data_IF_980910724049
#
_entry.id   IF_980910724049
#
_cell.length_a   1.000
_cell.length_b   1.000
_cell.length_c   1.000
_cell.angle_alpha   90.00
_cell.angle_beta   90.00
_cell.angle_gamma   90.00
#
_symmetry.space_group_name_H-M   'P 1'
#
loop_
_entity.id
_entity.type
_entity.pdbx_description
1 polymer ?
#
# COMPACT_ATOMS: atom_id res chain seq x y z
N UNK A 1 26.93 -26.88 -52.52
CA UNK A 1 26.94 -26.06 -51.41
C UNK A 1 25.21 -25.45 -50.69
N UNK A 2 24.76 -26.82 -50.41
CA UNK A 2 23.16 -26.84 -49.99
C UNK A 2 22.81 -24.90 -48.74
N UNK A 3 22.32 -24.44 -49.73
CA UNK A 3 21.73 -23.65 -48.72
C UNK A 3 19.82 -23.29 -48.20
N UNK A 4 20.44 -23.83 -46.75
CA UNK A 4 19.43 -24.16 -45.73
C UNK A 4 18.67 -22.94 -46.05
N UNK A 5 17.09 -23.09 -46.36
CA UNK A 5 16.33 -21.86 -46.59
C UNK A 5 15.87 -21.50 -44.61
N UNK A 6 15.86 -20.03 -44.23
CA UNK A 6 15.70 -19.96 -43.00
C UNK A 6 14.33 -19.56 -43.24
N UNK A 7 13.69 -20.85 -42.36
CA UNK A 7 12.07 -20.69 -41.83
C UNK A 7 11.76 -19.32 -41.04
N UNK A 8 11.46 -17.87 -41.37
CA UNK A 8 10.65 -17.47 -40.77
C UNK A 8 9.38 -17.54 -40.43
N UNK A 9 8.96 -16.87 -39.09
CA UNK A 9 7.81 -17.03 -38.78
C UNK A 9 6.56 -16.09 -39.04
N UNK A 10 5.60 -16.72 -39.74
CA UNK A 10 4.42 -16.68 -40.37
C UNK A 10 3.80 -14.72 -39.57
N UNK A 11 2.91 -14.13 -40.32
CA UNK A 11 1.98 -13.01 -39.81
C UNK A 11 1.08 -13.85 -38.82
N UNK A 12 0.62 -14.69 -39.00
CA UNK A 12 -0.66 -15.21 -38.26
C UNK A 12 -0.01 -15.64 -36.66
N UNK A 13 1.28 -16.39 -36.75
CA UNK A 13 1.65 -17.02 -36.08
C UNK A 13 2.08 -15.76 -34.72
N UNK A 14 2.64 -14.76 -35.38
CA UNK A 14 2.82 -13.54 -34.63
C UNK A 14 1.22 -13.42 -33.75
N UNK A 15 0.66 -13.17 -34.57
CA UNK A 15 -0.72 -12.58 -33.89
C UNK A 15 -1.04 -13.35 -33.14
N UNK A 16 -1.19 -14.92 -33.28
CA UNK A 16 -1.56 -15.51 -32.18
C UNK A 16 -0.72 -15.41 -31.11
N UNK A 17 0.46 -15.44 -31.45
CA UNK A 17 1.41 -15.35 -30.23
C UNK A 17 1.16 -14.18 -28.82
N UNK A 18 0.59 -12.63 -30.10
CA UNK A 18 0.68 -11.49 -29.24
C UNK A 18 -0.55 -11.65 -28.26
N UNK A 19 -1.87 -12.37 -29.21
CA UNK A 19 -3.17 -12.56 -28.39
C UNK A 19 -3.12 -13.44 -26.86
N UNK A 20 -2.20 -14.08 -26.98
CA UNK A 20 -2.13 -15.61 -26.28
C UNK A 20 -0.98 -14.57 -25.07
N UNK A 21 -0.36 -13.10 -25.37
CA UNK A 21 0.38 -12.33 -24.40
C UNK A 21 -0.85 -11.50 -23.91
N UNK A 22 -1.23 -11.10 -24.28
CA UNK A 22 -2.07 -9.74 -24.27
C UNK A 22 -3.10 -10.91 -23.14
N UNK A 23 -3.71 -11.72 -23.29
CA UNK A 23 -4.38 -12.23 -22.48
C UNK A 23 -4.43 -12.50 -21.19
N UNK A 24 -2.68 -13.20 -21.42
CA UNK A 24 -2.40 -13.43 -19.57
C UNK A 24 -1.86 -12.19 -19.05
N UNK A 25 -1.33 -11.01 -20.32
CA UNK A 25 -1.04 -9.56 -19.14
C UNK A 25 -2.82 -9.16 -18.71
N UNK A 26 -3.52 -9.38 -19.38
CA UNK A 26 -4.99 -8.21 -18.92
C UNK A 26 -5.44 -9.05 -17.19
N UNK A 27 -4.94 -10.59 -17.40
CA UNK A 27 -5.29 -10.96 -15.87
C UNK A 27 -4.19 -10.90 -14.67
N UNK A 28 -2.32 -11.14 -15.50
CA UNK A 28 -1.50 -10.64 -14.60
C UNK A 28 -1.17 -9.66 -14.01
N UNK A 29 -1.70 -8.54 -15.06
CA UNK A 29 -1.05 -7.10 -14.20
C UNK A 29 -1.84 -6.55 -13.20
N UNK A 30 -3.74 -6.60 -13.20
CA UNK A 30 -4.10 -6.18 -12.01
C UNK A 30 -3.87 -6.99 -10.98
N UNK A 31 -3.54 -8.38 -10.96
CA UNK A 31 -2.93 -9.10 -9.56
C UNK A 31 -1.81 -8.71 -9.04
N UNK A 32 -0.86 -8.45 -9.63
CA UNK A 32 0.79 -7.71 -9.84
C UNK A 32 0.44 -6.85 -8.97
N UNK A 33 -0.41 -5.84 -9.53
CA UNK A 33 -0.37 -3.95 -8.45
C UNK A 33 -1.15 -4.25 -7.26
N UNK A 34 -1.86 -5.49 -7.61
CA UNK A 34 -3.00 -5.82 -6.40
C UNK A 34 -1.98 -6.44 -4.98
N UNK A 35 -0.63 -7.51 -5.61
CA UNK A 35 -0.49 -7.98 -4.86
C UNK A 35 0.93 -6.99 -4.22
N UNK A 36 1.10 -6.03 -5.27
CA UNK A 36 2.32 -4.62 -4.51
C UNK A 36 1.58 -4.14 -3.79
N UNK A 37 0.56 -3.49 -4.02
CA UNK A 37 -0.16 -2.73 -3.03
C UNK A 37 -0.27 -3.21 -1.70
N UNK A 38 -0.66 -4.45 -1.63
CA UNK A 38 -0.63 -4.79 -0.27
C UNK A 38 0.78 -5.35 0.71
N UNK A 39 1.51 -5.35 0.07
CA UNK A 39 3.15 -5.19 0.48
C UNK A 39 3.71 -3.62 0.88
N UNK A 40 2.86 -2.82 0.14
CA UNK A 40 3.06 -1.74 0.83
C UNK A 40 2.24 -1.29 1.87
N UNK A 41 1.20 -1.96 1.85
CA UNK A 41 0.55 -1.23 3.36
C UNK A 41 0.75 -2.16 4.25
N UNK A 42 1.26 -3.22 4.16
CA UNK A 42 1.97 -4.18 5.06
C UNK A 42 2.92 -3.07 5.95
N UNK A 43 4.06 -2.84 5.06
CA UNK A 43 5.18 -1.86 5.72
C UNK A 43 4.35 -0.48 6.31
N UNK A 44 3.34 0.20 5.61
CA UNK A 44 2.74 1.04 6.29
C UNK A 44 1.76 0.49 7.80
N UNK A 45 1.70 -0.44 8.02
CA UNK A 45 0.71 -0.93 9.26
C UNK A 45 2.08 -1.76 10.04
N UNK A 46 2.92 -1.80 9.70
CA UNK A 46 3.85 -2.22 10.93
C UNK A 46 4.52 -0.72 11.46
N UNK A 47 4.13 0.48 10.87
CA UNK A 47 5.09 1.31 11.11
C UNK A 47 4.02 2.58 11.88
N UNK A 48 2.84 2.19 11.55
CA UNK A 48 1.90 2.86 12.50
C UNK A 48 1.96 1.62 13.85
N UNK A 49 1.71 0.39 13.91
CA UNK A 49 1.90 -0.32 14.79
C UNK A 49 3.13 0.06 15.91
N UNK A 50 4.50 0.52 15.35
CA UNK A 50 5.43 0.91 15.99
C UNK A 50 5.59 1.94 16.67
N UNK A 51 4.65 3.02 16.35
CA UNK A 51 4.79 4.67 16.70
C UNK A 51 3.40 3.84 17.83
N UNK A 52 2.32 3.34 17.31
CA UNK A 52 1.06 3.30 18.37
C UNK A 52 1.96 2.74 19.96
N UNK A 53 2.92 1.86 19.69
CA UNK A 53 3.35 1.48 21.07
C UNK A 53 4.31 2.31 21.19
N UNK A 54 5.17 3.06 20.43
CA UNK A 54 5.98 4.23 21.03
C UNK A 54 5.24 5.39 21.38
N UNK A 55 3.67 5.31 21.46
CA UNK A 55 2.90 6.16 22.55
C UNK A 55 2.27 5.89 23.39
N UNK A 56 2.07 4.62 23.73
CA UNK A 56 1.95 3.65 24.87
C UNK A 56 3.23 3.86 25.86
N UNK A 57 4.02 3.70 25.23
CA UNK A 57 5.25 3.46 26.05
C UNK A 57 5.52 5.16 26.86
N UNK A 58 5.58 5.74 25.81
CA UNK A 58 5.65 7.53 26.51
C UNK A 58 4.43 7.59 27.32
N UNK A 59 3.42 7.13 27.42
CA UNK A 59 1.90 7.40 27.92
C UNK A 59 2.29 6.96 29.47
N UNK A 60 3.26 5.59 29.75
CA UNK A 60 3.68 4.75 30.94
C UNK A 60 4.28 6.31 31.60
N UNK A 61 5.26 7.09 31.04
CA UNK A 61 5.81 7.78 31.83
C UNK A 61 5.36 9.38 31.83
N UNK A 62 4.47 9.36 30.90
CA UNK A 62 3.63 11.06 31.20
C UNK A 62 2.32 11.11 31.28
N UNK A 63 1.79 11.95 31.81
CA UNK A 63 0.10 12.13 32.16
C UNK A 63 -0.17 12.24 30.88
N UNK A 64 -0.38 12.25 29.43
CA UNK A 64 -0.09 12.70 28.42
C UNK A 64 0.18 12.40 27.30
N UNK A 65 -0.28 11.52 26.24
CA UNK A 65 0.13 11.30 24.88
C UNK A 65 1.43 12.22 24.23
N UNK A 66 2.25 12.26 23.41
CA UNK A 66 2.89 12.87 22.75
C UNK A 66 2.78 13.52 21.36
N UNK A 67 2.85 14.64 21.10
CA UNK A 67 2.59 15.17 20.06
C UNK A 67 3.81 15.22 18.40
N UNK A 68 4.68 14.47 19.68
CA UNK A 68 6.38 14.64 18.04
C UNK A 68 6.65 13.81 17.86
N UNK A 69 5.09 12.73 16.94
CA UNK A 69 5.30 12.43 15.45
C UNK A 69 5.51 13.66 14.62
N UNK A 70 6.10 13.87 14.19
CA UNK A 70 6.62 15.36 13.01
C UNK A 70 6.42 14.01 11.85
N UNK A 71 5.49 14.37 10.96
CA UNK A 71 4.86 14.17 9.78
C UNK A 71 5.55 13.38 8.89
N UNK A 72 5.67 11.79 9.04
CA UNK A 72 7.41 11.13 8.46
C UNK A 72 6.76 10.53 7.18
N UNK A 73 7.55 10.94 5.72
CA UNK A 73 7.18 10.47 4.70
C UNK A 73 7.55 8.91 4.58
N UNK A 74 7.26 8.22 4.56
CA UNK A 74 7.17 6.11 4.25
C UNK A 74 7.11 6.31 2.53
N UNK A 75 7.85 6.22 1.52
CA UNK A 75 7.32 5.89 0.38
C UNK A 75 6.26 6.63 -0.27
N UNK A 76 5.26 5.46 -0.60
CA UNK A 76 4.17 5.91 -0.61
C UNK A 76 3.17 6.34 0.34
N UNK A 77 3.90 6.47 1.57
CA UNK A 77 2.15 6.82 2.72
C UNK A 77 3.55 8.51 3.24
N UNK A 78 1.91 9.08 3.84
CA UNK A 78 2.74 10.23 4.78
C UNK A 78 1.75 9.78 6.11
N UNK A 79 2.48 10.10 7.29
CA UNK A 79 1.97 9.77 8.70
C UNK A 79 2.48 10.76 9.29
N UNK A 80 0.87 11.01 10.07
CA UNK A 80 0.14 11.85 10.90
C UNK A 80 -0.21 11.80 11.70
N UNK A 81 -0.52 12.13 12.93
CA UNK A 81 -1.79 12.45 13.77
C UNK A 81 -2.90 12.86 12.84
N UNK A 82 -3.80 12.37 13.20
CA UNK A 82 -5.37 12.83 12.58
C UNK A 82 -6.62 12.65 12.95
N UNK A 83 -7.20 13.21 14.05
CA UNK A 83 -7.17 14.60 14.21
C UNK A 83 -5.43 14.61 15.46
N UNK A 84 -5.17 15.85 15.44
CA UNK A 84 -4.09 16.45 16.54
C UNK A 84 -4.58 15.55 17.88
N UNK A 85 -3.61 14.75 18.32
CA UNK A 85 -3.45 14.06 19.62
C UNK A 85 -4.01 15.15 20.74
N UNK A 86 -4.45 14.69 21.72
CA UNK A 86 -5.17 15.03 22.73
C UNK A 86 -4.25 14.29 24.05
N UNK A 87 -4.50 15.29 25.52
CA UNK A 87 -3.77 14.63 26.45
C UNK A 87 -4.31 13.08 27.19
N UNK A 88 -5.34 12.17 26.04
CA UNK A 88 -5.92 10.99 26.40
C UNK A 88 -6.43 10.28 25.15
N UNK A 89 -6.02 10.87 24.07
CA UNK A 89 -6.23 10.17 22.66
C UNK A 89 -5.66 10.59 21.48
N UNK A 90 -5.51 9.81 20.72
CA UNK A 90 -4.41 9.68 19.29
C UNK A 90 -5.28 9.06 18.06
N UNK A 91 -5.13 9.69 17.28
CA UNK A 91 -5.24 8.68 15.70
C UNK A 91 -4.01 8.67 14.91
N UNK A 92 -3.74 7.84 14.57
CA UNK A 92 -2.23 8.09 13.98
C UNK A 92 -2.32 7.16 12.76
N UNK A 93 -2.32 8.08 11.49
CA UNK A 93 -2.60 7.97 10.06
C UNK A 93 -1.96 7.72 9.06
N UNK A 94 -1.89 7.50 7.91
CA UNK A 94 -1.28 7.00 6.86
C UNK A 94 -1.98 6.99 5.91
N UNK A 95 -1.38 8.09 5.32
CA UNK A 95 -2.84 8.68 3.65
C UNK A 95 -1.06 8.09 2.73
N UNK A 96 -2.43 7.57 1.45
CA UNK A 96 -1.54 7.09 0.39
C UNK A 96 -0.67 8.75 -0.22
N UNK A 97 0.32 8.86 -0.90
CA UNK A 97 1.02 10.01 -1.35
C UNK A 97 0.17 10.17 -2.60
N UNK A 98 -0.86 11.52 -3.05
CA UNK A 98 -1.09 11.77 -4.04
C UNK A 98 -0.40 11.79 -5.37
N UNK A 99 -0.92 11.10 -6.16
CA UNK A 99 -0.06 10.75 -7.66
C UNK A 99 0.10 9.34 -7.42
N UNK A 100 0.97 8.88 -6.03
CA UNK A 100 1.61 7.55 -5.79
C UNK A 100 1.21 6.27 -5.97
N UNK A 101 1.70 5.49 -6.10
CA UNK A 101 1.21 4.11 -6.72
C UNK A 101 0.06 3.55 -5.65
N UNK A 102 0.26 4.21 -4.41
CA UNK A 102 -1.48 3.65 -3.34
C UNK A 102 -2.47 5.11 -3.73
N UNK A 103 -2.29 5.58 -4.30
CA UNK A 103 -3.71 6.83 -4.95
C UNK A 103 -5.18 5.81 -4.81
N UNK A 104 -4.49 5.02 -5.65
CA UNK A 104 -6.24 4.40 -5.98
C UNK A 104 -6.44 2.62 -5.57
N UNK A 105 -5.58 2.68 -4.09
CA UNK A 105 -5.61 1.27 -3.54
C UNK A 105 -6.91 0.82 -2.84
N UNK A 106 -7.07 -0.27 -3.01
CA UNK A 106 -8.38 -0.81 -2.79
C UNK A 106 -8.78 -2.00 -2.42
N UNK A 107 -9.61 -3.03 -1.70
CA UNK A 107 -9.40 -4.11 -1.26
C UNK A 107 -11.03 -4.14 -1.32
N UNK A 108 -11.87 -4.88 -1.73
CA UNK A 108 -13.90 -5.43 -1.53
C UNK A 108 -13.88 -4.40 -2.19
N UNK A 109 -13.97 -3.04 -2.69
CA UNK A 109 -14.75 -1.92 -3.13
C UNK A 109 -14.35 -0.91 -1.50
N UNK A 110 -13.22 -1.13 -0.71
CA UNK A 110 -13.35 -0.17 0.78
C UNK A 110 -11.82 0.15 0.12
N UNK A 111 -11.86 1.83 -0.09
CA UNK A 111 -10.68 2.30 -0.23
C UNK A 111 -9.83 2.05 0.76
N UNK A 112 -8.06 1.60 0.19
CA UNK A 112 -7.16 1.41 1.18
C UNK A 112 -6.11 2.68 1.04
N UNK A 113 -6.47 3.92 0.80
CA UNK A 113 -5.95 5.13 0.45
C UNK A 113 -5.64 5.53 1.94
N UNK A 114 -6.02 5.66 2.79
CA UNK A 114 -5.86 5.75 4.19
C UNK A 114 -5.98 4.75 5.03
N UNK A 115 -4.98 4.12 6.31
CA UNK A 115 -5.03 3.85 7.36
C UNK A 115 -4.66 4.08 9.06
N UNK A 116 -5.55 3.87 9.57
CA UNK A 116 -5.28 4.16 10.97
C UNK A 116 -5.27 3.75 11.94
N UNK A 117 -4.92 4.24 13.29
CA UNK A 117 -4.89 2.81 14.79
C UNK A 117 -4.93 4.17 15.41
N UNK A 118 -5.69 4.00 16.11
CA UNK A 118 -6.48 4.75 17.84
C UNK A 118 -5.48 4.25 18.84
N UNK A 119 -5.97 5.09 19.64
CA UNK A 119 -5.20 4.66 21.20
C UNK A 119 -5.95 3.48 21.99
N UNK A 120 -6.89 2.95 21.18
CA UNK A 120 -7.77 1.76 21.72
C UNK A 120 -7.33 0.77 20.61
N UNK A 121 -6.92 0.88 20.12
CA UNK A 121 -6.14 0.07 19.14
C UNK A 121 -6.98 -0.54 18.03
N UNK A 122 -7.59 0.41 17.92
CA UNK A 122 -8.92 0.47 16.74
C UNK A 122 -8.48 0.40 15.31
N UNK A 123 -8.57 -0.16 14.08
CA UNK A 123 -7.89 -0.04 13.13
C UNK A 123 -8.86 0.21 12.10
N UNK A 124 -8.72 0.69 11.32
CA UNK A 124 -9.71 1.52 10.18
C UNK A 124 -8.76 1.79 8.67
N UNK A 125 -9.73 1.34 7.62
CA UNK A 125 -10.81 0.97 7.29
C UNK A 125 -10.58 -0.56 7.73
N UNK A 126 -11.13 -1.35 8.37
CA UNK A 126 -11.05 -3.02 8.51
C UNK A 126 -10.36 -4.06 7.86
N UNK A 127 -11.16 -4.06 6.49
CA UNK A 127 -10.52 -4.52 5.09
C UNK A 127 -9.37 -4.14 4.41
N UNK A 128 -9.16 -3.44 5.11
CA UNK A 128 -7.11 -2.76 4.49
C UNK A 128 -6.65 -3.18 5.66
N UNK A 129 -7.41 -3.95 6.73
CA UNK A 129 -5.91 -3.92 7.93
C UNK A 129 -5.89 -6.01 8.02
#
# INVERSE_FOLDING_TARGET
>A
MSLRRKRGFTLIELVIALGIVGLLAAIAYPAYTSHMGKGRRAAAKAELMRLALAEEKWRANHSTYSDAIATTALDDYTISFTPAPTDTSFSIVATATPGGAQADDAEDSTSCTTLSIDESGNKFPSDCW
#
